data_IF_579239288506
#
_entry.id   IF_579239288506
#
_cell.length_a   1.000
_cell.length_b   1.000
_cell.length_c   1.000
_cell.angle_alpha   90.00
_cell.angle_beta   90.00
_cell.angle_gamma   90.00
#
_symmetry.space_group_name_H-M   'P 1'
#
loop_
_entity.id
_entity.type
_entity.pdbx_description
1 polymer ?
#
# COMPACT_ATOMS: atom_id res chain seq x y z
N UNK A 1 -44.25 66.14 7.00
CA UNK A 1 -44.40 65.63 8.48
C UNK A 1 -42.74 64.93 8.69
N UNK A 2 -41.75 65.88 8.29
CA UNK A 2 -40.73 66.62 9.61
C UNK A 2 -40.30 65.58 10.14
N UNK A 3 -38.63 65.63 10.75
CA UNK A 3 -38.24 66.94 10.50
C UNK A 3 -36.33 65.26 10.84
N UNK A 4 -35.28 65.95 10.15
CA UNK A 4 -34.14 65.33 10.95
C UNK A 4 -33.45 65.99 11.97
N UNK A 5 -32.40 65.86 12.49
CA UNK A 5 -30.86 65.17 13.57
C UNK A 5 -30.87 66.68 14.54
N UNK A 6 -29.20 66.06 14.90
CA UNK A 6 -28.48 65.47 15.22
C UNK A 6 -27.84 66.24 16.60
N UNK A 7 -26.77 64.63 17.26
CA UNK A 7 -25.74 65.72 18.51
C UNK A 7 -24.67 64.94 18.33
N UNK A 8 -23.72 65.98 17.59
CA UNK A 8 -22.06 65.82 17.68
C UNK A 8 -21.51 66.45 19.05
N UNK A 9 -21.00 66.01 19.42
CA UNK A 9 -19.38 66.67 20.05
C UNK A 9 -18.18 65.85 20.14
N UNK A 10 -16.94 66.34 19.63
CA UNK A 10 -16.12 67.48 19.93
C UNK A 10 -15.86 67.27 21.29
N UNK A 11 -14.67 67.30 21.77
CA UNK A 11 -13.23 67.68 21.59
C UNK A 11 -12.03 66.72 22.13
N UNK A 12 -11.20 66.92 21.66
CA UNK A 12 -9.76 67.70 20.52
C UNK A 12 -8.60 67.17 20.52
N UNK A 13 -8.01 67.85 19.50
CA UNK A 13 -6.79 67.74 18.95
C UNK A 13 -5.73 68.49 19.65
N UNK A 14 -4.35 68.28 20.23
CA UNK A 14 -3.55 69.28 20.05
C UNK A 14 -2.17 67.86 20.72
N UNK A 15 -0.92 68.08 20.71
CA UNK A 15 -0.06 68.98 19.51
C UNK A 15 1.20 68.15 20.37
N UNK A 16 1.87 68.20 19.08
CA UNK A 16 3.37 68.89 19.03
C UNK A 16 4.23 67.50 19.35
N UNK A 17 5.09 66.82 18.68
CA UNK A 17 6.87 67.12 18.14
C UNK A 17 7.52 66.99 19.51
N UNK A 18 8.58 65.73 19.71
CA UNK A 18 9.75 66.26 19.24
C UNK A 18 10.64 64.88 18.99
N UNK A 19 11.79 65.58 18.03
CA UNK A 19 12.49 64.09 17.48
C UNK A 19 13.72 64.22 18.02
N UNK A 20 14.15 63.26 18.15
CA UNK A 20 15.62 62.69 18.83
C UNK A 20 16.00 62.13 17.74
N UNK A 21 17.00 61.86 16.60
CA UNK A 21 18.38 61.70 16.07
C UNK A 21 18.80 61.43 16.76
N UNK A 22 19.63 60.12 16.49
CA UNK A 22 20.73 59.18 16.97
C UNK A 22 21.02 58.35 15.89
N UNK A 23 22.06 58.48 14.86
CA UNK A 23 22.51 57.98 14.10
C UNK A 23 24.25 57.85 14.64
N UNK A 24 24.54 56.65 14.96
CA UNK A 24 25.90 55.96 15.04
C UNK A 24 26.50 54.61 13.97
N UNK A 25 26.49 54.52 13.27
CA UNK A 25 27.11 53.70 12.29
C UNK A 25 28.36 53.16 12.50
N UNK A 26 28.59 51.70 12.55
CA UNK A 26 29.86 50.93 13.04
C UNK A 26 30.02 50.03 11.97
N UNK A 27 30.29 50.38 10.84
CA UNK A 27 30.94 49.23 9.37
C UNK A 27 31.99 48.83 10.44
N UNK A 28 31.65 47.28 9.72
CA UNK A 28 32.73 46.39 10.05
C UNK A 28 32.14 45.26 8.74
N UNK A 29 32.71 45.65 7.65
CA UNK A 29 33.13 44.05 6.49
C UNK A 29 33.89 44.08 6.83
N UNK A 30 34.14 42.77 6.61
CA UNK A 30 34.73 41.60 6.16
C UNK A 30 34.26 40.18 6.30
N UNK A 31 34.05 39.71 5.11
CA UNK A 31 34.00 38.30 4.60
C UNK A 31 33.12 37.02 5.25
N UNK A 32 32.13 36.30 4.48
CA UNK A 32 32.39 35.31 3.51
C UNK A 32 31.63 34.01 4.53
N UNK A 33 30.56 33.41 4.25
CA UNK A 33 30.09 32.13 3.78
C UNK A 33 28.47 32.60 4.47
N UNK A 34 27.47 32.22 3.54
CA UNK A 34 27.15 31.36 2.97
C UNK A 34 26.03 30.51 3.39
N UNK A 35 24.74 31.39 3.78
CA UNK A 35 23.42 30.30 4.08
C UNK A 35 22.30 30.85 2.81
N UNK A 36 22.78 30.12 2.13
CA UNK A 36 21.68 29.73 0.69
C UNK A 36 20.63 29.16 1.12
N UNK A 37 19.24 29.63 1.40
CA UNK A 37 18.35 28.29 1.44
C UNK A 37 18.14 27.38 2.01
N UNK A 38 17.32 27.85 3.45
CA UNK A 38 16.54 26.44 3.74
C UNK A 38 15.42 26.64 3.58
N UNK A 39 14.84 26.67 2.34
CA UNK A 39 13.26 26.15 2.13
C UNK A 39 13.47 25.19 0.92
N UNK A 40 12.81 23.66 0.83
CA UNK A 40 12.11 22.82 0.47
C UNK A 40 13.43 21.67 -0.04
N UNK A 41 14.36 21.13 0.91
CA UNK A 41 14.46 19.92 0.81
C UNK A 41 12.94 18.92 1.55
N UNK A 42 12.52 18.71 0.34
CA UNK A 42 11.49 17.06 0.64
C UNK A 42 12.52 16.12 0.69
N UNK A 43 11.81 15.69 2.19
CA UNK A 43 12.27 14.11 2.44
C UNK A 43 12.47 13.28 1.67
N UNK A 44 13.81 13.08 0.72
CA UNK A 44 14.37 11.60 0.26
C UNK A 44 15.48 11.30 1.34
N UNK A 45 15.00 9.76 1.74
CA UNK A 45 15.79 9.21 2.78
C UNK A 45 17.66 9.17 2.37
N UNK A 46 18.66 9.52 2.66
CA UNK A 46 20.00 9.12 2.29
C UNK A 46 19.56 8.15 1.42
N UNK A 47 20.57 7.80 0.47
CA UNK A 47 20.89 6.42 -0.16
C UNK A 47 21.11 5.48 1.06
N UNK A 48 21.93 5.50 2.33
CA UNK A 48 22.14 4.40 3.10
C UNK A 48 21.09 3.93 3.93
N UNK A 49 19.85 4.95 4.04
CA UNK A 49 19.01 4.72 4.83
C UNK A 49 18.25 3.57 3.75
N UNK A 50 17.59 3.87 2.71
CA UNK A 50 17.30 3.40 1.26
C UNK A 50 17.92 2.23 1.11
N UNK A 51 18.45 1.66 1.13
CA UNK A 51 19.57 0.24 1.09
C UNK A 51 19.73 -0.20 2.63
N UNK A 52 19.67 0.76 3.71
CA UNK A 52 19.22 -0.46 4.88
C UNK A 52 18.20 -0.54 5.07
N UNK A 53 16.84 -0.04 4.35
CA UNK A 53 15.48 -0.42 4.41
C UNK A 53 15.36 -1.32 3.41
N UNK A 54 16.01 -1.68 2.58
CA UNK A 54 15.99 -2.55 1.12
C UNK A 54 16.16 -4.08 2.03
N UNK A 55 18.01 -3.50 2.58
CA UNK A 55 18.15 -5.39 3.09
C UNK A 55 17.37 -5.64 4.40
N UNK A 56 16.90 -4.61 5.23
CA UNK A 56 15.74 -5.06 6.48
C UNK A 56 14.57 -6.14 5.83
N UNK A 57 13.96 -5.05 4.62
CA UNK A 57 12.54 -5.92 4.25
C UNK A 57 12.75 -7.28 3.61
N UNK A 58 14.14 -7.56 3.02
CA UNK A 58 14.63 -8.71 2.52
C UNK A 58 14.92 -9.76 3.65
N UNK A 59 15.32 -9.16 4.71
CA UNK A 59 15.62 -10.09 5.66
C UNK A 59 14.30 -10.43 6.75
N UNK A 60 13.34 -9.59 6.57
CA UNK A 60 11.78 -10.15 6.76
C UNK A 60 11.06 -11.27 6.19
N UNK A 61 11.09 -10.74 5.07
CA UNK A 61 10.82 -11.56 3.64
C UNK A 61 11.37 -12.81 3.76
N UNK A 62 12.66 -13.26 3.92
CA UNK A 62 12.99 -14.61 4.42
C UNK A 62 12.37 -15.33 5.84
N UNK A 63 12.58 -14.56 6.69
CA UNK A 63 11.44 -15.27 7.70
C UNK A 63 10.16 -15.76 7.47
N UNK A 64 9.35 -15.19 6.56
CA UNK A 64 8.04 -15.54 6.11
C UNK A 64 8.11 -16.58 5.39
N UNK A 65 9.14 -17.62 4.79
CA UNK A 65 9.74 -18.97 4.58
C UNK A 65 8.91 -19.90 5.31
N UNK A 66 8.80 -19.59 6.44
CA UNK A 66 7.80 -20.70 7.46
C UNK A 66 6.54 -20.31 7.34
N UNK A 67 5.56 -19.77 6.41
CA UNK A 67 4.91 -20.56 6.05
C UNK A 67 4.19 -21.71 5.63
N UNK A 68 5.40 -22.83 5.35
CA UNK A 68 5.21 -23.80 4.95
C UNK A 68 4.92 -25.22 6.01
N UNK A 69 5.56 -24.73 6.88
CA UNK A 69 5.43 -25.60 8.24
C UNK A 69 4.97 -25.08 9.14
N UNK A 70 3.64 -23.63 9.21
CA UNK A 70 2.73 -23.50 10.19
C UNK A 70 2.11 -24.43 10.48
N UNK A 71 1.54 -25.49 9.82
CA UNK A 71 0.97 -26.51 10.23
C UNK A 71 1.54 -27.59 11.17
N UNK A 72 2.72 -27.41 11.51
CA UNK A 72 3.61 -28.58 12.04
C UNK A 72 4.32 -27.71 13.51
N UNK A 73 4.26 -26.17 13.23
CA UNK A 73 4.60 -25.30 14.47
C UNK A 73 3.72 -24.49 14.59
N UNK A 74 3.41 -24.44 15.73
CA UNK A 74 2.27 -23.11 16.11
C UNK A 74 2.84 -22.09 16.56
N UNK A 75 4.37 -21.72 16.58
CA UNK A 75 5.27 -20.94 16.97
C UNK A 75 5.64 -19.97 15.78
N UNK A 76 5.40 -21.09 14.42
CA UNK A 76 5.46 -20.56 13.02
C UNK A 76 4.57 -19.89 12.68
N UNK A 77 3.18 -19.83 12.75
CA UNK A 77 1.89 -18.93 12.94
C UNK A 77 2.75 -17.24 13.73
N UNK A 78 2.84 -17.35 14.50
CA UNK A 78 3.50 -16.19 15.84
C UNK A 78 4.45 -15.89 14.44
N UNK A 79 5.42 -16.23 14.76
CA UNK A 79 6.62 -15.67 13.64
C UNK A 79 6.42 -15.06 12.55
N UNK A 80 5.42 -15.62 11.91
CA UNK A 80 4.85 -15.21 10.16
C UNK A 80 4.21 -13.77 10.63
N UNK A 81 3.43 -14.29 11.35
CA UNK A 81 2.40 -12.68 11.99
C UNK A 81 3.13 -11.65 12.18
N UNK A 82 3.95 -11.86 13.53
CA UNK A 82 5.11 -10.60 13.56
C UNK A 82 5.84 -10.06 12.13
N UNK A 83 6.45 -10.86 11.74
CA UNK A 83 7.25 -10.65 10.16
C UNK A 83 6.41 -10.18 9.12
N UNK A 84 4.76 -10.21 9.15
CA UNK A 84 3.99 -9.85 8.12
C UNK A 84 3.51 -8.40 8.84
N UNK A 85 3.42 -8.15 9.76
CA UNK A 85 2.97 -7.10 10.46
C UNK A 85 3.97 -6.08 10.63
N UNK A 86 5.13 -6.04 11.09
CA UNK A 86 6.70 -5.41 10.93
C UNK A 86 6.63 -5.08 9.24
N UNK A 87 6.58 -5.74 8.24
CA UNK A 87 6.46 -4.75 6.82
C UNK A 87 5.08 -4.32 6.81
N UNK A 88 4.22 -5.00 6.99
CA UNK A 88 2.81 -3.54 7.31
C UNK A 88 3.03 -2.45 8.08
N UNK A 89 3.61 -1.97 8.99
CA UNK A 89 4.13 -1.27 9.37
C UNK A 89 5.15 -0.29 9.07
N UNK A 90 6.08 -0.97 8.13
CA UNK A 90 6.65 -0.23 7.03
C UNK A 90 5.96 0.78 6.02
N UNK A 91 4.62 0.46 6.07
CA UNK A 91 3.99 1.08 4.98
C UNK A 91 3.58 0.81 3.41
N UNK A 92 3.10 1.74 2.67
CA UNK A 92 3.13 1.59 0.95
C UNK A 92 4.36 1.73 0.33
N UNK A 93 5.39 2.08 1.18
CA UNK A 93 7.09 2.19 0.65
C UNK A 93 7.84 1.12 0.43
N UNK A 94 6.87 -0.16 1.23
CA UNK A 94 7.50 -1.49 0.72
C UNK A 94 6.77 -2.04 -0.66
N UNK A 95 6.04 -2.00 -1.17
CA UNK A 95 5.38 -2.15 -2.15
C UNK A 95 6.31 -2.37 -3.36
N UNK A 96 7.40 -1.89 -3.47
CA UNK A 96 7.90 -1.56 -4.85
C UNK A 96 8.83 -2.96 -4.81
N UNK A 97 9.61 -3.49 -3.50
CA UNK A 97 10.60 -4.41 -3.25
C UNK A 97 9.65 -5.55 -3.34
N UNK A 98 8.76 -5.23 -2.53
CA UNK A 98 8.01 -6.98 -2.32
C UNK A 98 7.64 -7.25 -3.39
N UNK A 99 7.42 -6.66 -4.25
CA UNK A 99 7.19 -6.80 -5.97
C UNK A 99 8.41 -7.65 -6.46
N UNK A 100 9.36 -6.76 -6.47
CA UNK A 100 10.61 -7.39 -7.05
C UNK A 100 10.75 -9.34 -6.18
N UNK A 101 10.53 -8.98 -4.84
CA UNK A 101 11.15 -9.75 -4.30
C UNK A 101 9.82 -11.55 -4.51
N UNK A 102 8.78 -11.20 -4.81
CA UNK A 102 7.52 -11.84 -5.70
C UNK A 102 7.92 -12.72 -6.23
N UNK A 103 8.99 -11.91 -7.88
CA UNK A 103 9.11 -12.66 -8.72
C UNK A 103 10.53 -13.65 -9.04
N UNK A 104 11.36 -12.87 -7.68
CA UNK A 104 12.71 -13.64 -7.82
C UNK A 104 12.48 -14.72 -6.66
N UNK A 105 12.08 -14.98 -5.43
CA UNK A 105 11.63 -15.79 -4.81
C UNK A 105 11.58 -17.52 -5.11
N UNK A 106 11.88 -18.24 -4.91
CA UNK A 106 11.53 -19.84 -5.35
C UNK A 106 10.85 -20.45 -3.93
N UNK A 107 11.27 -20.02 -2.61
CA UNK A 107 10.26 -20.44 -1.74
C UNK A 107 8.96 -19.50 -1.74
N UNK A 108 8.10 -20.64 -1.82
CA UNK A 108 6.47 -20.24 -1.84
C UNK A 108 6.06 -19.54 -0.42
N UNK A 109 6.39 -19.81 0.43
CA UNK A 109 6.36 -19.48 1.69
C UNK A 109 6.50 -17.97 1.84
N UNK A 110 7.70 -17.50 1.15
CA UNK A 110 7.96 -16.28 1.31
C UNK A 110 7.17 -15.75 0.13
N UNK A 111 6.82 -15.99 -0.92
CA UNK A 111 5.91 -15.38 -2.11
C UNK A 111 4.33 -15.64 -1.05
N UNK A 112 3.81 -16.49 -0.56
CA UNK A 112 2.44 -16.44 0.23
C UNK A 112 2.80 -15.10 0.94
N UNK A 113 3.80 -15.17 2.00
CA UNK A 113 3.73 -14.12 3.07
C UNK A 113 3.55 -12.63 2.32
N UNK A 114 4.85 -12.35 1.10
CA UNK A 114 4.56 -11.47 0.13
C UNK A 114 3.12 -11.16 0.11
N UNK A 115 2.18 -12.12 -0.45
CA UNK A 115 1.18 -11.33 -1.18
C UNK A 115 -0.07 -10.69 0.16
N UNK A 116 0.18 -11.77 1.39
CA UNK A 116 -0.70 -11.26 2.32
C UNK A 116 -0.32 -9.53 2.58
N UNK A 117 1.33 -9.35 2.92
CA UNK A 117 1.44 -8.02 3.34
C UNK A 117 0.77 -7.02 2.41
N UNK A 118 1.17 -7.44 0.78
CA UNK A 118 0.20 -6.68 -0.15
C UNK A 118 -1.41 -6.17 -0.11
N UNK A 119 -1.61 -7.49 0.45
CA UNK A 119 -3.24 -7.22 0.94
C UNK A 119 -3.45 -6.23 1.65
N UNK A 120 -2.67 -5.91 2.40
CA UNK A 120 -3.14 -5.04 3.99
C UNK A 120 -2.70 -3.70 3.06
N UNK A 121 -1.23 -3.71 2.33
CA UNK A 121 -0.85 -2.29 1.98
C UNK A 121 -0.76 -1.72 0.87
N UNK A 122 -1.38 -2.50 -0.19
CA UNK A 122 -2.09 -2.73 -1.61
C UNK A 122 -2.51 -1.67 -1.80
N UNK A 123 -2.33 -0.81 -3.26
CA UNK A 123 -3.37 0.20 -3.50
C UNK A 123 -3.50 -0.21 -5.44
N UNK A 124 -4.44 0.17 -5.98
CA UNK A 124 -4.71 0.07 -7.57
C UNK A 124 -3.75 -0.76 -8.14
N UNK A 125 -2.33 -0.35 -8.30
CA UNK A 125 -1.34 -0.71 -8.99
C UNK A 125 -1.03 -1.91 -8.69
N UNK A 126 -1.36 -2.97 -7.11
CA UNK A 126 -1.25 -3.95 -7.11
C UNK A 126 -2.11 -5.18 -7.91
N UNK A 127 -3.19 -4.60 -8.49
CA UNK A 127 -3.94 -5.27 -9.73
C UNK A 127 -3.40 -6.35 -9.98
N UNK A 128 -3.04 -5.86 -11.26
CA UNK A 128 -2.04 -6.32 -12.39
C UNK A 128 -0.94 -7.38 -12.01
N UNK A 129 0.03 -7.07 -10.96
CA UNK A 129 0.68 -8.12 -9.98
C UNK A 129 -0.11 -9.00 -9.51
N UNK A 130 -0.77 -9.39 -8.91
CA UNK A 130 -1.97 -10.02 -8.39
C UNK A 130 -2.37 -10.70 -9.34
N UNK A 131 -3.15 -10.29 -10.30
CA UNK A 131 -3.37 -11.38 -11.48
C UNK A 131 -2.38 -12.09 -12.26
N UNK A 132 -0.91 -11.74 -12.10
CA UNK A 132 -0.38 -12.67 -12.23
C UNK A 132 0.27 -13.82 -11.43
N UNK A 133 0.04 -13.57 -10.05
CA UNK A 133 0.37 -14.38 -8.66
C UNK A 133 -0.66 -15.38 -9.30
N UNK A 134 -2.26 -14.95 -10.00
CA UNK A 134 -2.94 -16.57 -9.85
C UNK A 134 -1.73 -17.59 -10.76
N UNK A 135 -0.74 -17.67 -11.67
CA UNK A 135 -0.29 -18.05 -12.12
C UNK A 135 0.42 -19.37 -10.93
N UNK A 136 0.77 -18.88 -10.11
CA UNK A 136 1.62 -19.24 -8.86
C UNK A 136 1.57 -20.76 -9.36
N UNK A 137 3.10 -21.83 -8.70
CA UNK A 137 2.72 -22.74 -9.18
C UNK A 137 2.18 -23.49 -7.77
N UNK A 138 2.59 -22.51 -6.74
CA UNK A 138 2.21 -23.00 -5.08
C UNK A 138 0.38 -22.58 -5.15
N UNK A 139 -0.67 -23.63 -5.22
CA UNK A 139 -1.87 -23.11 -5.12
C UNK A 139 -2.47 -22.30 -3.98
N UNK A 140 -1.65 -22.85 -2.95
CA UNK A 140 -2.01 -21.64 -2.24
C UNK A 140 -1.54 -20.01 -1.95
N UNK A 141 -0.27 -19.72 -2.61
CA UNK A 141 -0.16 -18.20 -3.21
C UNK A 141 -1.34 -18.14 -4.51
N UNK A 142 -1.90 -18.62 -5.14
CA UNK A 142 -3.22 -18.35 -6.25
C UNK A 142 -3.88 -17.77 -5.31
N UNK A 143 -4.44 -19.12 -4.25
CA UNK A 143 -5.76 -18.99 -3.46
C UNK A 143 -5.81 -17.31 -2.74
N UNK A 144 -4.96 -17.22 -2.10
CA UNK A 144 -4.69 -15.28 -1.42
C UNK A 144 -4.64 -14.63 -2.56
N UNK A 145 -4.28 -14.56 -3.62
CA UNK A 145 -3.89 -13.65 -4.65
C UNK A 145 -5.55 -13.33 -5.14
N UNK A 146 -6.13 -14.62 -5.24
CA UNK A 146 -7.36 -14.35 -5.48
C UNK A 146 -8.51 -13.88 -4.62
N UNK A 147 -8.31 -14.23 -3.61
CA UNK A 147 -9.02 -13.92 -2.25
C UNK A 147 -8.94 -12.34 -2.28
N UNK A 148 -7.57 -12.01 -2.52
CA UNK A 148 -7.61 -10.49 -2.31
C UNK A 148 -8.11 -9.85 -3.51
N UNK A 149 -8.11 -10.26 -4.90
CA UNK A 149 -8.27 -9.53 -6.20
C UNK A 149 -10.36 -9.34 -5.82
N UNK A 150 -10.52 -10.79 -5.19
CA UNK A 150 -12.33 -10.57 -4.83
C UNK A 150 -12.34 -9.08 -3.81
N UNK A 151 -11.60 -9.55 -3.03
CA UNK A 151 -11.62 -8.12 -1.94
C UNK A 151 -11.93 -6.41 -2.62
N UNK A 152 -10.33 -6.37 -3.35
CA UNK A 152 -10.18 -5.41 -3.40
C UNK A 152 -11.08 -4.53 -5.15
N UNK A 153 -11.22 -5.73 -5.64
CA UNK A 153 -12.26 -5.37 -6.93
C UNK A 153 -13.81 -5.40 -6.70
N UNK A 154 -14.09 -5.62 -5.74
CA UNK A 154 -15.32 -5.81 -5.12
C UNK A 154 -16.11 -7.18 -6.57
N UNK A 155 -15.49 -7.99 -7.54
CA UNK A 155 -16.21 -8.77 -8.00
C UNK A 155 -15.51 -10.47 -7.77
N UNK A 156 -16.18 -11.09 -8.98
CA UNK A 156 -16.05 -12.68 -8.14
C UNK A 156 -15.93 -13.42 -10.03
N UNK A 157 -14.73 -13.29 -10.17
CA UNK A 157 -14.33 -14.28 -11.75
C UNK A 157 -14.66 -15.67 -11.65
N UNK A 158 -14.66 -16.62 -10.10
CA UNK A 158 -15.15 -18.07 -9.89
C UNK A 158 -16.41 -17.66 -9.67
N UNK A 159 -17.12 -18.11 -10.52
CA UNK A 159 -18.82 -18.04 -10.02
C UNK A 159 -19.12 -18.70 -8.27
N UNK A 160 -19.66 -18.22 -7.60
CA UNK A 160 -20.35 -18.67 -6.37
C UNK A 160 -21.72 -20.26 -6.84
N UNK A 161 -20.79 -21.35 -6.24
CA UNK A 161 -22.29 -22.47 -6.33
C UNK A 161 -23.10 -21.98 -6.62
N UNK A 162 -23.55 -22.97 -7.36
CA UNK A 162 -24.66 -22.86 -7.84
C UNK A 162 -25.26 -21.83 -8.89
N UNK A 163 -24.28 -21.16 -9.72
CA UNK A 163 -24.55 -19.87 -9.93
C UNK A 163 -24.10 -20.20 -11.33
N UNK A 164 -24.19 -20.02 -12.67
CA UNK A 164 -23.87 -19.91 -13.84
C UNK A 164 -22.78 -18.51 -13.94
N UNK A 165 -21.33 -19.43 -14.30
CA UNK A 165 -20.52 -18.03 -14.32
C UNK A 165 -20.57 -17.17 -15.74
N UNK A 166 -20.42 -15.83 -15.65
CA UNK A 166 -20.34 -15.38 -17.42
C UNK A 166 -18.97 -15.60 -17.96
N UNK A 167 -17.86 -16.20 -16.95
CA UNK A 167 -16.61 -16.18 -17.83
C UNK A 167 -16.57 -17.55 -17.83
N UNK A 168 -17.12 -18.66 -18.06
CA UNK A 168 -16.97 -19.85 -18.24
C UNK A 168 -16.01 -20.86 -17.24
N UNK A 169 -15.82 -20.14 -15.90
CA UNK A 169 -15.12 -21.16 -15.01
C UNK A 169 -16.28 -21.61 -14.35
N UNK A 170 -15.76 -22.95 -14.11
CA UNK A 170 -16.94 -23.71 -12.89
C UNK A 170 -16.69 -23.01 -11.84
N UNK A 171 -17.28 -23.07 -10.53
CA UNK A 171 -17.33 -23.18 -9.30
C UNK A 171 -16.55 -24.36 -8.69
N UNK A 172 -15.25 -23.50 -8.03
CA UNK A 172 -14.63 -24.72 -7.02
C UNK A 172 -15.46 -25.27 -6.46
N UNK A 173 -15.29 -27.04 -5.85
CA UNK A 173 -16.25 -28.02 -5.43
C UNK A 173 -16.25 -27.44 -3.52
N UNK A 174 -17.69 -27.30 -2.90
CA UNK A 174 -17.77 -26.90 -1.66
C UNK A 174 -16.79 -28.09 -0.90
N UNK A 175 -16.31 -27.69 0.17
CA UNK A 175 -15.76 -28.22 1.54
C UNK A 175 -16.28 -28.23 2.63
N UNK A 176 -16.33 -29.41 3.31
CA UNK A 176 -17.13 -29.04 4.89
C UNK A 176 -16.03 -28.52 5.44
N UNK A 177 -14.47 -28.32 5.40
CA UNK A 177 -13.35 -28.86 6.47
C UNK A 177 -12.61 -27.78 5.83
N UNK A 178 -12.36 -27.02 5.98
CA UNK A 178 -10.79 -26.20 5.93
C UNK A 178 -9.66 -26.94 4.89
N UNK A 179 -9.24 -28.57 5.05
CA UNK A 179 -8.25 -29.45 4.62
C UNK A 179 -9.23 -29.89 3.15
N UNK A 180 -10.48 -30.17 2.89
CA UNK A 180 -11.43 -29.89 1.76
C UNK A 180 -11.17 -28.96 0.93
N UNK A 181 -11.88 -27.86 1.67
CA UNK A 181 -11.05 -26.68 0.75
C UNK A 181 -10.04 -26.93 0.21
N UNK A 182 -9.00 -26.40 0.60
CA UNK A 182 -7.51 -26.53 -0.15
C UNK A 182 -7.37 -27.20 -0.97
N UNK A 183 -7.98 -28.97 -0.53
CA UNK A 183 -7.56 -29.73 -1.78
C UNK A 183 -8.19 -29.70 -2.65
N UNK A 184 -9.86 -29.18 -3.03
CA UNK A 184 -10.71 -28.97 -3.96
C UNK A 184 -10.13 -27.84 -4.62
N UNK A 185 -9.84 -26.80 -4.27
CA UNK A 185 -9.06 -25.43 -5.01
C UNK A 185 -7.56 -26.31 -5.64
N UNK A 186 -6.98 -26.63 -4.82
CA UNK A 186 -5.30 -27.44 -5.55
C UNK A 186 -6.15 -28.21 -6.62
N UNK A 187 -6.47 -28.84 -6.59
CA UNK A 187 -7.39 -29.82 -7.80
C UNK A 187 -7.93 -28.98 -9.00
N UNK A 188 -9.00 -27.76 -8.63
CA UNK A 188 -9.44 -26.84 -9.55
C UNK A 188 -8.41 -26.20 -10.37
N UNK A 189 -7.42 -25.45 -9.58
CA UNK A 189 -6.57 -24.37 -10.27
C UNK A 189 -5.56 -25.53 -11.11
N UNK A 190 -5.48 -26.90 -10.24
CA UNK A 190 -4.57 -27.71 -11.51
C UNK A 190 -5.28 -27.24 -12.80
N UNK A 191 -6.62 -27.55 -12.83
CA UNK A 191 -7.24 -27.50 -14.30
C UNK A 191 -7.50 -25.98 -14.85
N UNK A 192 -7.94 -25.40 -14.37
CA UNK A 192 -8.80 -23.96 -14.41
C UNK A 192 -7.93 -22.74 -14.12
N UNK A 193 -6.23 -22.86 -13.59
CA UNK A 193 -5.44 -21.64 -13.33
C UNK A 193 -5.44 -20.51 -14.46
N UNK A 194 -5.01 -21.35 -15.23
CA UNK A 194 -4.65 -20.35 -16.57
C UNK A 194 -6.04 -19.62 -17.01
N UNK A 195 -7.40 -20.16 -17.06
CA UNK A 195 -8.32 -19.54 -16.90
C UNK A 195 -8.88 -18.53 -16.02
N UNK A 196 -8.88 -19.09 -14.91
CA UNK A 196 -8.67 -17.86 -14.16
C UNK A 196 -7.86 -16.33 -14.18
N UNK A 197 -6.67 -17.05 -14.52
CA UNK A 197 -5.72 -15.65 -14.87
C UNK A 197 -6.56 -14.61 -16.20
N UNK A 198 -6.70 -15.66 -17.10
CA UNK A 198 -7.18 -14.87 -18.44
C UNK A 198 -8.63 -14.15 -17.98
N UNK A 199 -9.47 -14.61 -17.67
CA UNK A 199 -10.94 -14.38 -17.07
C UNK A 199 -10.65 -12.55 -16.06
N UNK A 200 -10.18 -12.78 -15.37
CA UNK A 200 -9.27 -11.34 -14.08
C UNK A 200 -8.30 -11.08 -15.41
N UNK A 201 -7.78 -10.94 -16.12
CA UNK A 201 -7.03 -10.22 -17.12
C UNK A 201 -7.84 -9.35 -17.87
N UNK A 202 -9.07 -10.31 -18.21
CA UNK A 202 -10.08 -9.88 -19.42
C UNK A 202 -10.75 -8.48 -18.70
N UNK A 203 -11.56 -9.34 -17.17
CA UNK A 203 -12.30 -7.94 -16.46
C UNK A 203 -11.52 -6.74 -16.05
N UNK A 204 -10.22 -6.99 -15.62
CA UNK A 204 -9.92 -5.59 -15.51
C UNK A 204 -9.07 -4.86 -16.47
N UNK A 205 -9.01 -5.25 -17.73
CA UNK A 205 -9.02 -4.26 -18.66
C UNK A 205 -10.11 -3.41 -18.66
N UNK A 206 -11.07 -4.58 -18.73
CA UNK A 206 -12.73 -3.83 -19.05
C UNK A 206 -13.43 -2.64 -18.08
N UNK A 207 -12.32 -3.00 -17.00
CA UNK A 207 -13.32 -2.40 -15.73
C UNK A 207 -12.08 -1.52 -14.92
N UNK A 208 -10.90 -1.28 -14.89
CA UNK A 208 -10.00 -1.08 -14.54
C UNK A 208 -10.02 1.31 -14.40
N UNK A 209 -10.55 1.56 -14.95
CA UNK A 209 -10.63 3.07 -14.98
C UNK A 209 -12.15 3.27 -14.07
N UNK A 210 -13.11 2.32 -13.91
CA UNK A 210 -14.22 2.28 -12.89
C UNK A 210 -13.97 1.40 -12.07
N UNK A 211 -13.43 0.92 -11.47
CA UNK A 211 -13.02 0.26 -10.02
C UNK A 211 -12.57 1.18 -9.16
N UNK A 212 -13.22 2.28 -8.39
CA UNK A 212 -12.52 2.72 -7.09
C UNK A 212 -11.56 1.69 -6.30
N UNK A 213 -10.92 1.88 -5.92
CA UNK A 213 -9.51 1.20 -5.07
C UNK A 213 -9.60 2.52 -3.89
N UNK A 214 -9.83 2.61 -2.55
CA UNK A 214 -9.38 3.62 -1.92
C UNK A 214 -7.96 3.40 -1.16
#
# INVERSE_FOLDING_TARGET
MTKTPPSLAHTGLSAIILLIVCASVSVFTACSRGESGEQSQRRYGSPDTVERDRREIRRIVRRLSVADTMHDNPEHEVQFNENRDALIRMGSGVQGILLELLAESEDWGERYGIVHVLSATGTKRMVEPLIQVLNDPEPRVAWIAMHVLRVVCDNQEIPQQGEAGENQLPPVPLAETAAEQRRNWNEWHAVHGSQLREAWTQWWRENQYRVRIE
#
